data_IF_882508958673
#
_entry.id   IF_882508958673
#
_cell.length_a   1.000
_cell.length_b   1.000
_cell.length_c   1.000
_cell.angle_alpha   90.00
_cell.angle_beta   90.00
_cell.angle_gamma   90.00
#
_symmetry.space_group_name_H-M   'P 1'
#
loop_
_entity.id
_entity.type
_entity.pdbx_description
1 polymer ?
#
# COMPACT_ATOMS: atom_id res chain seq x y z
N UNK A 1 -24.79 -10.41 29.94
CA UNK A 1 -23.95 -9.40 29.40
C UNK A 1 -22.40 -10.23 28.91
N UNK A 2 -22.56 -10.73 27.79
CA UNK A 2 -20.60 -11.45 27.74
C UNK A 2 -20.16 -10.57 26.61
N UNK A 3 -18.98 -9.54 27.32
CA UNK A 3 -18.01 -9.35 26.15
C UNK A 3 -17.44 -10.27 25.42
N UNK A 4 -17.56 -10.23 24.26
CA UNK A 4 -16.92 -10.74 23.22
C UNK A 4 -15.16 -10.13 23.29
N UNK A 5 -14.14 -10.30 23.76
CA UNK A 5 -13.08 -10.01 23.84
C UNK A 5 -12.25 -9.79 22.64
N UNK A 6 -12.25 -8.10 22.27
CA UNK A 6 -11.42 -8.01 20.83
C UNK A 6 -10.41 -9.37 20.59
N UNK A 7 -10.53 -10.60 19.90
CA UNK A 7 -9.25 -11.39 19.86
C UNK A 7 -8.39 -10.07 18.70
N UNK A 8 -7.30 -9.25 19.52
CA UNK A 8 -5.85 -8.47 18.93
C UNK A 8 -5.81 -9.41 18.00
N UNK A 9 -5.37 -9.54 16.91
CA UNK A 9 -4.59 -9.97 15.92
C UNK A 9 -3.35 -9.44 16.01
N UNK A 10 -2.47 -10.74 16.52
CA UNK A 10 -0.80 -10.68 16.52
C UNK A 10 -0.32 -9.81 15.49
N UNK A 11 0.43 -8.87 15.37
CA UNK A 11 1.23 -8.20 13.94
C UNK A 11 1.64 -9.57 13.74
N UNK A 12 2.03 -9.61 12.02
CA UNK A 12 2.61 -10.81 11.13
C UNK A 12 4.11 -10.97 11.79
N UNK A 13 4.27 -11.94 12.04
CA UNK A 13 5.98 -12.28 12.28
C UNK A 13 6.87 -12.37 11.02
N UNK A 14 6.50 -13.01 9.95
CA UNK A 14 7.21 -12.58 8.64
C UNK A 14 5.66 -11.33 7.80
N UNK A 15 6.65 -10.64 7.38
CA UNK A 15 5.62 -9.46 6.61
C UNK A 15 6.02 -10.20 5.16
N UNK A 16 6.28 -11.10 4.60
CA UNK A 16 6.27 -11.82 2.97
C UNK A 16 5.44 -13.24 3.46
N UNK A 17 5.04 -13.69 4.78
CA UNK A 17 4.04 -14.68 4.81
C UNK A 17 3.34 -14.58 3.46
N UNK A 18 2.52 -13.87 2.91
CA UNK A 18 1.92 -14.06 1.68
C UNK A 18 2.00 -14.92 0.53
N UNK A 19 3.40 -14.62 0.08
CA UNK A 19 3.78 -15.09 -0.93
C UNK A 19 3.74 -16.75 -1.34
N UNK A 20 3.99 -17.53 0.40
CA UNK A 20 4.19 -18.36 0.86
C UNK A 20 2.63 -19.30 1.03
N UNK A 21 1.88 -18.45 1.41
CA UNK A 21 0.52 -18.92 1.75
C UNK A 21 -0.16 -19.75 0.71
N UNK A 22 -0.53 -21.22 0.82
CA UNK A 22 -1.59 -21.18 0.38
C UNK A 22 -3.08 -20.47 0.79
N UNK A 23 -3.90 -20.44 -0.06
CA UNK A 23 -5.32 -19.07 0.75
C UNK A 23 -6.03 -20.50 1.24
N UNK A 24 -5.93 -20.27 2.97
CA UNK A 24 -6.40 -20.84 3.79
C UNK A 24 -8.03 -20.53 3.60
N UNK A 25 -8.43 -21.57 3.03
CA UNK A 25 -10.35 -21.32 3.03
C UNK A 25 -10.41 -21.53 4.50
N UNK A 26 -10.54 -20.42 5.31
CA UNK A 26 -11.62 -20.73 6.18
C UNK A 26 -12.81 -21.35 6.10
N UNK A 27 -12.88 -22.56 5.97
CA UNK A 27 -14.48 -23.43 6.20
C UNK A 27 -14.84 -23.10 7.29
N UNK A 28 -16.44 -22.62 6.86
CA UNK A 28 -17.51 -22.90 8.11
C UNK A 28 -17.98 -21.04 8.21
N UNK A 29 -17.42 -20.17 7.26
CA UNK A 29 -18.06 -18.79 7.18
C UNK A 29 -19.22 -19.36 5.53
N UNK A 30 -20.39 -19.19 6.74
CA UNK A 30 -21.55 -18.74 5.86
C UNK A 30 -21.11 -18.00 4.47
N UNK A 31 -21.77 -18.41 3.22
CA UNK A 31 -21.18 -17.52 1.72
C UNK A 31 -21.23 -15.69 2.07
N UNK A 32 -20.55 -15.16 1.81
CA UNK A 32 -20.74 -13.73 2.16
C UNK A 32 -21.48 -13.19 0.66
N UNK A 33 -22.83 -12.52 1.12
CA UNK A 33 -23.46 -12.10 0.05
C UNK A 33 -22.56 -11.57 -1.43
N UNK A 34 -22.75 -12.08 -2.72
CA UNK A 34 -21.84 -11.76 -4.11
C UNK A 34 -21.25 -10.41 -3.75
N UNK A 35 -20.64 -10.41 -3.73
CA UNK A 35 -19.89 -8.91 -3.70
C UNK A 35 -19.79 -8.56 -5.45
N UNK A 36 -20.05 -7.26 -5.93
CA UNK A 36 -20.01 -6.93 -6.85
C UNK A 36 -18.82 -6.45 -7.38
N UNK A 37 -17.71 -7.26 -8.44
CA UNK A 37 -16.82 -7.17 -8.87
C UNK A 37 -16.30 -5.92 -8.48
N UNK A 38 -14.78 -5.84 -7.62
CA UNK A 38 -13.99 -4.64 -7.39
C UNK A 38 -13.59 -4.70 -8.83
N UNK A 39 -13.85 -2.89 -9.24
CA UNK A 39 -13.37 -2.63 -10.23
C UNK A 39 -12.47 -1.67 -9.98
N UNK A 40 -11.16 -1.63 -10.38
CA UNK A 40 -9.84 -1.04 -10.42
C UNK A 40 -9.60 -0.03 -11.35
N UNK A 41 -10.15 0.86 -11.09
CA UNK A 41 -10.45 2.58 -12.56
C UNK A 41 -8.97 3.54 -12.17
N UNK A 42 -8.40 2.88 -13.19
CA UNK A 42 -7.12 4.73 -12.82
C UNK A 42 -7.88 6.28 -13.36
N UNK A 43 -8.68 6.28 -12.62
CA UNK A 43 -9.58 7.58 -12.33
C UNK A 43 -8.61 9.03 -13.00
N UNK A 44 -7.27 8.96 -13.08
CA UNK A 44 -6.25 9.75 -13.51
C UNK A 44 -6.66 11.00 -14.81
N UNK A 45 -6.40 12.10 -14.76
CA UNK A 45 -6.33 13.15 -15.46
C UNK A 45 -5.80 13.11 -17.24
N UNK A 46 -5.47 12.72 -18.39
CA UNK A 46 -4.47 13.36 -18.95
C UNK A 46 -3.41 13.60 -18.83
N UNK A 47 -3.76 14.92 -18.05
CA UNK A 47 -2.26 15.41 -17.12
C UNK A 47 -2.63 15.95 -16.06
N UNK A 48 -1.99 15.59 -14.95
CA UNK A 48 -2.01 16.24 -13.13
C UNK A 48 -1.43 17.43 -13.69
N UNK A 49 -1.70 18.51 -12.90
CA UNK A 49 -1.47 19.80 -12.74
C UNK A 49 -0.53 19.56 -12.28
N UNK A 50 0.74 19.92 -12.21
CA UNK A 50 1.80 20.09 -11.16
C UNK A 50 2.49 21.73 -11.62
N UNK A 51 2.49 22.51 -10.22
CA UNK A 51 2.83 23.56 -10.28
C UNK A 51 4.34 24.22 -10.29
N UNK A 52 5.27 25.11 -10.78
CA UNK A 52 6.17 25.23 -10.43
C UNK A 52 7.06 25.37 -9.36
N UNK A 53 5.93 25.97 -8.01
CA UNK A 53 6.62 25.59 -6.70
C UNK A 53 6.52 24.00 -6.12
N UNK A 54 5.23 23.23 -6.48
CA UNK A 54 5.58 22.07 -6.22
C UNK A 54 6.45 21.13 -6.67
N UNK A 55 6.92 21.71 -8.15
CA UNK A 55 8.20 20.83 -8.59
C UNK A 55 9.90 21.46 -8.19
N UNK A 56 9.59 22.64 -7.83
CA UNK A 56 10.81 23.33 -6.76
C UNK A 56 11.13 22.39 -5.68
N UNK A 57 10.01 21.97 -5.06
CA UNK A 57 10.11 21.54 -3.68
C UNK A 57 10.37 19.97 -3.76
N UNK A 58 9.82 19.46 -4.47
CA UNK A 58 10.33 18.03 -5.21
C UNK A 58 11.88 18.04 -5.45
N UNK A 59 12.31 18.73 -6.37
CA UNK A 59 12.95 18.41 -6.96
C UNK A 59 14.51 18.65 -5.65
N UNK A 60 14.47 20.16 -5.12
CA UNK A 60 15.24 20.31 -4.50
C UNK A 60 15.70 18.74 -3.03
N UNK A 61 14.40 18.42 -2.47
CA UNK A 61 14.49 17.29 -2.01
C UNK A 61 15.12 16.27 -2.75
N UNK A 62 14.92 16.02 -3.89
CA UNK A 62 15.51 14.75 -4.77
C UNK A 62 16.95 15.23 -5.12
N UNK A 63 17.46 16.78 -5.13
CA UNK A 63 18.68 17.11 -5.42
C UNK A 63 19.96 16.39 -4.01
N UNK A 64 19.22 16.51 -3.10
CA UNK A 64 19.96 16.31 -1.83
C UNK A 64 19.95 14.48 -1.86
N UNK A 65 18.56 14.03 -2.12
CA UNK A 65 19.10 12.31 -2.16
C UNK A 65 19.72 11.85 -3.21
N UNK A 66 19.61 12.60 -4.56
CA UNK A 66 20.54 11.92 -4.91
C UNK A 66 22.15 12.21 -5.50
N UNK A 67 22.41 13.25 -4.79
CA UNK A 67 23.52 13.54 -4.18
C UNK A 67 24.25 12.59 -3.22
N UNK A 68 23.32 12.49 -1.80
CA UNK A 68 23.54 11.54 -1.15
C UNK A 68 23.92 10.09 -1.84
N UNK A 69 22.89 9.84 -2.73
CA UNK A 69 23.07 7.99 -3.45
C UNK A 69 23.83 7.48 -4.20
N UNK A 70 24.28 9.09 -4.93
CA UNK A 70 25.26 8.84 -6.29
C UNK A 70 26.98 9.34 -6.00
N UNK A 71 27.18 9.98 -4.23
CA UNK A 71 28.02 11.19 -4.71
C UNK A 71 28.84 11.93 -5.46
N UNK A 72 29.76 12.10 -5.13
CA UNK A 72 31.06 12.84 -6.10
C UNK A 72 31.09 12.28 -7.52
N UNK A 73 30.91 12.46 -8.35
CA UNK A 73 31.05 11.40 -10.02
C UNK A 73 33.09 11.51 -9.84
N UNK A 74 33.35 10.79 -10.03
CA UNK A 74 34.84 10.41 -10.15
C UNK A 74 35.34 11.54 -11.41
#
# INVERSE_FOLDING_TARGET
MARRRSRQAQPPTDLHDYLQAPLVVQSERPPAPVSPPITVTDDWPEFVPVTDQETRIITAFFADLLDELFGPIP
#
